data_IF_711982821215
#
_entry.id   IF_711982821215
#
_cell.length_a   1.000
_cell.length_b   1.000
_cell.length_c   1.000
_cell.angle_alpha   90.00
_cell.angle_beta   90.00
_cell.angle_gamma   90.00
#
_symmetry.space_group_name_H-M   'P 1'
#
loop_
_entity.id
_entity.type
_entity.pdbx_description
1 polymer ?
#
# COMPACT_ATOMS: atom_id res chain seq x y z
N UNK A 1 -3.22 -23.12 4.80
CA UNK A 1 -2.84 -21.40 4.96
C UNK A 1 -2.02 -20.56 3.67
N UNK A 2 -2.68 -20.07 3.40
CA UNK A 2 -2.54 -18.68 2.10
C UNK A 2 -1.23 -18.74 2.58
N UNK A 3 -0.10 -18.50 1.85
CA UNK A 3 1.80 -17.99 1.54
C UNK A 3 1.85 -16.39 1.82
N UNK A 4 2.31 -16.12 3.07
CA UNK A 4 2.21 -14.51 3.33
C UNK A 4 2.46 -13.80 2.32
N UNK A 5 3.02 -14.23 1.02
CA UNK A 5 3.14 -13.36 -0.57
C UNK A 5 2.29 -13.37 -0.58
N UNK A 6 1.22 -14.17 -0.95
CA UNK A 6 -0.08 -14.26 -1.83
C UNK A 6 -0.94 -13.15 -1.01
N UNK A 7 -0.87 -13.52 0.27
CA UNK A 7 -1.99 -12.65 1.09
C UNK A 7 -2.08 -11.03 0.43
N UNK A 8 -0.50 -10.73 1.23
CA UNK A 8 0.62 -9.51 0.74
C UNK A 8 -0.36 -9.46 -0.68
N UNK A 9 0.43 -10.12 -1.81
CA UNK A 9 -0.25 -9.28 -3.09
C UNK A 9 -1.85 -9.01 -3.31
N UNK A 10 -3.00 -9.62 -2.50
CA UNK A 10 -3.98 -9.86 -2.62
C UNK A 10 -4.52 -8.51 -1.79
N UNK A 11 -4.00 -7.89 -0.85
CA UNK A 11 -4.02 -7.23 0.30
C UNK A 11 -3.87 -5.93 -0.59
N UNK A 12 -3.13 -5.50 -0.94
CA UNK A 12 -2.62 -4.28 -1.71
C UNK A 12 -3.42 -4.37 -3.29
N UNK A 13 -3.86 -5.29 -3.63
CA UNK A 13 -4.48 -5.12 -5.39
C UNK A 13 -5.95 -4.30 -4.72
N UNK A 14 -6.69 -4.81 -3.20
CA UNK A 14 -7.58 -4.75 -3.27
C UNK A 14 -8.29 -3.01 -2.81
N UNK A 15 -6.76 -2.97 -1.84
CA UNK A 15 -7.11 -1.47 -0.53
C UNK A 15 -6.11 -0.18 -1.27
N UNK A 16 -4.95 -0.54 -2.16
CA UNK A 16 -4.20 0.28 -2.71
C UNK A 16 -4.77 0.35 -4.16
N UNK A 17 -4.48 -0.61 -4.96
CA UNK A 17 -4.95 -0.24 -6.19
C UNK A 17 -6.35 -0.67 -7.01
N UNK A 18 -6.98 -1.02 -6.55
CA UNK A 18 -8.60 -0.81 -6.94
C UNK A 18 -9.12 0.28 -5.98
N UNK A 19 -8.78 0.32 -4.80
CA UNK A 19 -8.98 2.10 -4.47
C UNK A 19 -8.78 2.99 -5.23
N UNK A 20 -6.88 3.05 -5.99
CA UNK A 20 -6.77 4.01 -6.53
C UNK A 20 -7.71 4.22 -8.18
N UNK A 21 -7.57 2.79 -8.48
CA UNK A 21 -8.40 2.69 -9.69
C UNK A 21 -9.65 3.30 -10.21
N UNK A 22 -10.76 2.93 -9.14
CA UNK A 22 -12.08 3.44 -8.90
C UNK A 22 -12.11 5.30 -8.63
N UNK A 23 -10.86 5.37 -7.83
CA UNK A 23 -11.06 6.85 -7.38
C UNK A 23 -10.81 7.55 -8.69
N UNK A 24 -9.79 7.29 -9.57
CA UNK A 24 -9.04 7.57 -10.58
C UNK A 24 -10.50 7.24 -11.73
N UNK A 25 -10.92 6.56 -12.41
CA UNK A 25 -12.05 6.33 -13.18
C UNK A 25 -13.19 7.41 -12.74
N UNK A 26 -13.65 7.59 -11.17
CA UNK A 26 -14.56 8.73 -10.96
C UNK A 26 -14.09 9.80 -10.72
N UNK A 27 -12.76 10.15 -10.83
CA UNK A 27 -12.66 11.92 -10.71
C UNK A 27 -13.44 12.86 -11.66
N UNK A 28 -13.54 12.27 -13.25
CA UNK A 28 -14.31 13.22 -13.90
C UNK A 28 -16.16 13.35 -14.02
N UNK A 29 -16.43 11.77 -13.23
CA UNK A 29 -17.92 12.21 -12.52
C UNK A 29 -17.93 13.44 -11.30
N UNK A 30 -17.06 13.26 -9.97
CA UNK A 30 -16.73 14.05 -9.25
C UNK A 30 -16.41 15.18 -9.34
N UNK A 31 -16.04 15.94 -10.54
CA UNK A 31 -15.92 17.07 -11.05
C UNK A 31 -17.02 18.02 -11.29
N UNK A 32 -18.03 16.99 -11.99
CA UNK A 32 -19.70 18.09 -12.01
C UNK A 32 -20.13 17.63 -10.56
N UNK A 33 -19.41 17.57 -9.57
CA UNK A 33 -20.45 17.96 -8.50
C UNK A 33 -19.82 19.38 -7.91
N UNK A 34 -21.04 20.11 -7.08
CA UNK A 34 -20.30 21.77 -6.72
C UNK A 34 -19.83 20.97 -5.50
N UNK A 35 -19.74 19.98 -4.79
CA UNK A 35 -18.81 19.64 -3.19
C UNK A 35 -18.47 18.30 -3.62
N UNK A 36 -17.65 17.78 -4.45
CA UNK A 36 -17.25 16.45 -4.54
C UNK A 36 -16.41 16.13 -3.48
N UNK A 37 -16.54 15.01 -3.24
CA UNK A 37 -15.58 14.36 -1.18
C UNK A 37 -15.24 13.06 -2.35
N UNK A 38 -14.21 12.52 -1.53
CA UNK A 38 -13.49 11.13 -1.77
C UNK A 38 -13.34 10.96 0.02
N UNK A 39 -13.49 9.34 0.57
CA UNK A 39 -13.83 9.27 1.51
C UNK A 39 -12.76 7.50 1.47
N UNK A 40 -11.32 7.89 1.73
CA UNK A 40 -10.84 6.46 1.87
C UNK A 40 -11.05 5.86 2.97
N UNK A 41 -11.03 4.43 3.60
CA UNK A 41 -11.54 3.85 4.83
C UNK A 41 -10.46 3.22 4.78
N UNK A 42 -9.09 3.87 5.90
CA UNK A 42 -8.22 3.42 6.29
C UNK A 42 -8.24 2.30 7.47
N UNK A 43 -7.27 2.21 8.45
CA UNK A 43 -7.17 1.46 9.73
C UNK A 43 -6.02 2.01 10.64
N UNK A 44 -6.19 1.99 11.51
CA UNK A 44 -5.37 2.22 12.96
C UNK A 44 -3.68 1.68 12.50
N UNK A 45 -3.71 0.19 11.83
CA UNK A 45 -2.54 0.02 11.59
C UNK A 45 -2.20 0.23 10.86
N UNK A 46 -2.47 1.35 9.65
CA UNK A 46 -1.73 2.17 8.51
C UNK A 46 -1.03 3.39 9.24
N UNK A 47 -1.09 3.72 10.42
CA UNK A 47 -0.24 4.61 11.55
C UNK A 47 1.23 3.93 11.12
N UNK A 48 1.96 5.04 10.52
CA UNK A 48 3.57 4.94 11.04
C UNK A 48 4.32 4.28 12.23
N UNK A 49 3.69 4.82 13.58
CA UNK A 49 3.61 4.08 14.69
C UNK A 49 3.70 2.73 15.10
N UNK A 50 3.28 2.02 14.44
CA UNK A 50 3.04 0.56 13.49
C UNK A 50 4.52 -0.16 12.92
N UNK A 51 5.06 0.52 11.98
CA UNK A 51 5.85 0.00 11.06
C UNK A 51 7.23 0.17 12.46
N UNK A 52 7.93 -1.04 11.85
CA UNK A 52 9.30 -1.51 12.69
C UNK A 52 10.40 -0.64 12.08
N UNK A 53 10.38 -0.37 10.76
CA UNK A 53 11.24 -0.21 9.70
C UNK A 53 11.48 1.16 9.59
N UNK A 54 12.87 2.04 10.30
CA UNK A 54 12.96 3.10 10.63
C UNK A 54 12.79 4.22 9.10
N UNK A 55 13.90 3.09 8.29
CA UNK A 55 14.02 3.74 6.53
C UNK A 55 12.45 3.92 6.13
N UNK A 56 11.66 2.71 6.55
CA UNK A 56 10.42 3.26 5.46
C UNK A 56 9.82 3.98 6.23
N UNK A 57 9.58 4.56 7.33
CA UNK A 57 9.44 5.80 8.15
C UNK A 57 9.45 6.72 7.27
N UNK A 58 10.85 7.16 7.14
CA UNK A 58 11.46 8.58 6.58
C UNK A 58 10.90 8.45 5.21
N UNK A 59 11.14 7.42 3.89
CA UNK A 59 10.34 7.26 3.19
C UNK A 59 8.80 7.73 3.12
N UNK A 60 8.19 7.64 3.59
CA UNK A 60 6.72 7.66 4.16
C UNK A 60 6.68 9.67 4.25
N UNK A 61 7.41 9.84 5.01
CA UNK A 61 7.32 11.39 6.41
C UNK A 61 8.01 12.13 4.92
N UNK A 62 8.47 11.80 3.77
CA UNK A 62 8.98 13.00 2.86
C UNK A 62 7.70 12.97 1.81
N UNK A 63 6.58 13.46 2.28
CA UNK A 63 5.49 13.83 1.68
C UNK A 63 5.58 14.64 0.27
N UNK A 64 6.92 15.49 0.30
CA UNK A 64 7.36 16.27 -0.85
C UNK A 64 7.99 15.70 -1.96
N UNK A 65 8.64 14.28 -1.71
CA UNK A 65 8.86 13.43 -2.78
C UNK A 65 7.94 12.64 -2.67
N UNK A 66 6.79 12.15 -1.74
CA UNK A 66 5.88 10.81 -2.04
C UNK A 66 5.17 11.11 -3.28
N UNK A 67 6.01 10.80 -4.34
CA UNK A 67 4.91 10.64 -5.91
C UNK A 67 4.39 8.68 -5.92
N UNK A 68 3.87 8.90 -6.98
CA UNK A 68 3.11 7.41 -7.44
C UNK A 68 4.47 6.54 -7.68
N UNK A 69 5.67 7.23 -8.30
CA UNK A 69 6.49 5.72 -8.87
C UNK A 69 6.98 5.36 -7.43
N UNK A 70 7.30 6.49 -5.89
CA UNK A 70 8.39 5.90 -5.03
C UNK A 70 7.32 5.37 -4.19
N UNK A 71 5.67 5.33 -4.30
CA UNK A 71 4.92 4.78 -3.84
C UNK A 71 4.74 3.32 -4.17
N UNK A 72 4.97 3.24 -5.78
CA UNK A 72 5.04 1.66 -6.05
C UNK A 72 6.24 1.55 -5.71
N UNK A 73 7.66 1.37 -5.73
CA UNK A 73 8.89 1.03 -4.79
C UNK A 73 9.09 0.87 -3.73
N UNK A 74 8.28 1.49 -3.24
CA UNK A 74 8.30 0.77 -1.35
C UNK A 74 7.19 -0.35 -1.53
N UNK A 75 6.16 -0.53 -2.57
CA UNK A 75 5.47 -1.68 -1.97
C UNK A 75 6.29 -2.51 -2.72
N UNK A 76 6.68 -2.82 -3.86
CA UNK A 76 7.93 -3.49 -4.45
C UNK A 76 8.65 -3.62 -3.44
N UNK A 77 9.35 -3.19 -2.42
CA UNK A 77 10.18 -3.51 -1.53
C UNK A 77 9.13 -4.48 -0.32
N UNK A 78 8.44 -4.32 0.36
CA UNK A 78 6.94 -4.69 0.96
C UNK A 78 7.10 -5.92 0.38
N UNK A 79 6.59 -6.46 -1.18
CA UNK A 79 6.30 -7.90 -1.45
C UNK A 79 7.57 -8.55 -2.00
N UNK A 80 8.67 -7.93 -1.63
CA UNK A 80 9.80 -8.44 -1.89
C UNK A 80 10.59 -9.29 -0.42
N UNK A 81 10.13 -8.30 0.80
CA UNK A 81 10.34 -8.97 2.16
C UNK A 81 9.16 -10.29 2.45
N UNK A 82 8.39 -10.04 1.76
CA UNK A 82 7.07 -11.15 2.12
C UNK A 82 7.56 -12.45 1.43
N UNK A 83 8.19 -12.55 -0.01
CA UNK A 83 9.19 -13.42 -0.39
C UNK A 83 9.89 -13.67 -0.05
N UNK A 84 10.56 -13.36 0.51
CA UNK A 84 11.90 -13.40 1.51
C UNK A 84 11.49 -14.63 2.95
N UNK A 85 10.88 -14.13 3.42
CA UNK A 85 9.73 -14.75 4.77
C UNK A 85 9.08 -16.33 4.15
N UNK A 86 8.53 -15.97 3.17
CA UNK A 86 7.98 -17.50 2.05
C UNK A 86 9.17 -18.22 2.43
N UNK A 87 10.38 -18.13 1.91
CA UNK A 87 11.12 -18.38 0.90
C UNK A 87 12.21 -19.42 2.54
N UNK A 88 12.17 -18.63 3.70
CA UNK A 88 13.05 -18.92 4.98
C UNK A 88 11.88 -20.17 5.92
N UNK A 89 10.56 -20.06 5.71
CA UNK A 89 9.42 -21.20 6.23
C UNK A 89 9.68 -22.22 5.38
N UNK A 90 10.15 -22.46 4.31
CA UNK A 90 10.18 -23.49 3.23
C UNK A 90 11.29 -24.45 3.86
N UNK A 91 12.42 -23.86 4.35
CA UNK A 91 13.70 -24.21 4.42
C UNK A 91 13.93 -24.58 5.71
N UNK A 92 12.84 -24.70 6.65
CA UNK A 92 12.71 -24.96 7.79
C UNK A 92 13.59 -25.39 8.82
N UNK A 93 13.81 -23.24 9.21
CA UNK A 93 14.65 -22.92 10.24
C UNK A 93 13.72 -22.07 11.53
#
# INVERSE_FOLDING_TARGET
MEEPYELGEKCLKTNFYATKTVTEALIPLLQLSKSPRIVNVSSVYGDLYWFHNEKLKEELLDIDNLIEERIDEIIQWFLSDLRLVSCKRMDGH
#
